data_IF_694993921530
#
_entry.id   IF_694993921530
#
_cell.length_a   1.000
_cell.length_b   1.000
_cell.length_c   1.000
_cell.angle_alpha   90.00
_cell.angle_beta   90.00
_cell.angle_gamma   90.00
#
_symmetry.space_group_name_H-M   'P 1'
#
loop_
_entity.id
_entity.type
_entity.pdbx_description
1 polymer ?
#
# COMPACT_ATOMS: atom_id res chain seq x y z
N UNK A 1 -27.70 -63.98 58.37
CA UNK A 1 -26.71 -63.07 57.29
C UNK A 1 -26.83 -62.45 56.86
N UNK A 2 -27.13 -61.25 56.48
CA UNK A 2 -27.97 -59.87 56.15
C UNK A 2 -26.50 -59.39 54.67
N UNK A 3 -26.67 -59.61 53.46
CA UNK A 3 -26.12 -59.08 52.30
C UNK A 3 -25.89 -57.25 52.30
N UNK A 4 -24.47 -57.54 52.11
CA UNK A 4 -23.77 -56.05 52.33
C UNK A 4 -23.68 -55.95 50.22
N UNK A 5 -24.17 -55.17 49.82
CA UNK A 5 -23.90 -54.80 48.95
C UNK A 5 -25.23 -53.90 48.22
N UNK A 6 -25.15 -53.23 48.23
CA UNK A 6 -26.49 -52.22 47.22
C UNK A 6 -25.60 -50.71 47.90
N UNK A 7 -25.17 -50.02 46.53
CA UNK A 7 -24.60 -48.33 46.84
C UNK A 7 -26.28 -47.61 47.00
N UNK A 8 -26.07 -46.77 47.74
CA UNK A 8 -27.41 -45.67 48.14
C UNK A 8 -27.65 -44.83 46.67
N UNK A 9 -28.97 -45.13 46.01
CA UNK A 9 -29.57 -44.47 44.89
C UNK A 9 -29.67 -42.86 45.49
N UNK A 10 -29.13 -42.25 45.05
CA UNK A 10 -29.25 -40.61 45.06
C UNK A 10 -30.65 -40.50 43.98
N UNK A 11 -31.51 -39.19 44.71
CA UNK A 11 -32.79 -38.93 43.99
C UNK A 11 -31.84 -38.31 42.73
N UNK A 12 -33.00 -38.75 41.48
CA UNK A 12 -32.96 -38.31 40.04
C UNK A 12 -33.22 -36.11 40.30
N UNK A 13 -33.68 -35.98 41.39
CA UNK A 13 -33.56 -34.78 41.88
C UNK A 13 -32.85 -33.53 42.05
N UNK A 14 -31.43 -34.19 42.84
CA UNK A 14 -30.51 -33.69 42.70
C UNK A 14 -29.67 -33.45 41.66
N UNK A 15 -29.61 -33.57 40.15
CA UNK A 15 -28.73 -34.07 39.62
C UNK A 15 -29.49 -32.70 38.14
N UNK A 16 -30.59 -32.10 38.66
CA UNK A 16 -30.97 -30.81 37.59
C UNK A 16 -30.90 -29.57 37.98
N UNK A 17 -30.05 -29.42 39.04
CA UNK A 17 -29.87 -27.99 39.57
C UNK A 17 -28.80 -27.75 39.69
N UNK A 18 -27.96 -28.55 39.44
CA UNK A 18 -26.28 -28.44 39.11
C UNK A 18 -25.62 -27.99 37.37
N UNK A 19 -26.70 -28.13 37.10
CA UNK A 19 -26.93 -27.66 35.38
C UNK A 19 -26.81 -26.29 34.89
N UNK A 20 -27.35 -25.36 35.37
CA UNK A 20 -27.76 -24.41 35.38
C UNK A 20 -26.85 -23.04 35.97
N UNK A 21 -25.81 -23.44 36.48
CA UNK A 21 -24.56 -22.53 36.99
C UNK A 21 -23.38 -22.33 35.98
N UNK A 22 -23.06 -22.91 35.01
CA UNK A 22 -22.62 -22.81 33.99
C UNK A 22 -22.87 -22.04 32.80
N UNK A 23 -23.21 -20.46 33.09
CA UNK A 23 -23.26 -19.58 32.15
C UNK A 23 -22.07 -19.74 31.32
N UNK A 24 -22.20 -20.66 30.09
CA UNK A 24 -21.01 -19.82 29.07
C UNK A 24 -20.84 -18.54 28.82
N UNK A 25 -19.89 -17.94 29.67
CA UNK A 25 -19.57 -16.52 28.98
C UNK A 25 -19.02 -16.46 28.03
N UNK A 26 -19.72 -16.36 26.94
CA UNK A 26 -19.53 -16.25 25.37
C UNK A 26 -18.66 -15.10 25.47
N UNK A 27 -16.91 -15.79 24.72
CA UNK A 27 -16.26 -14.34 24.86
C UNK A 27 -16.89 -13.23 24.22
N UNK A 28 -17.04 -12.04 24.72
CA UNK A 28 -17.01 -11.02 24.44
C UNK A 28 -16.32 -11.04 23.12
N UNK A 29 -16.80 -10.57 21.96
CA UNK A 29 -15.72 -10.23 20.62
C UNK A 29 -14.76 -9.33 21.65
N UNK A 30 -13.49 -10.04 21.41
CA UNK A 30 -12.52 -9.63 22.56
C UNK A 30 -12.25 -7.98 21.96
N UNK A 31 -11.91 -6.87 23.41
CA UNK A 31 -11.73 -5.52 22.91
C UNK A 31 -10.34 -5.61 22.23
N UNK A 32 -10.88 -5.10 21.30
CA UNK A 32 -9.44 -4.86 20.60
C UNK A 32 -8.35 -4.39 21.04
N UNK A 33 -7.07 -4.25 21.34
CA UNK A 33 -6.45 -3.94 21.97
C UNK A 33 -6.57 -2.07 21.45
N UNK A 34 -6.58 -1.34 22.35
CA UNK A 34 -6.61 -0.07 22.08
C UNK A 34 -5.39 0.89 21.30
N UNK A 35 -5.36 0.64 19.77
CA UNK A 35 -4.57 1.18 18.91
C UNK A 35 -4.58 1.25 18.02
N UNK A 36 -4.53 1.86 17.13
CA UNK A 36 -4.37 1.69 15.21
C UNK A 36 -4.22 0.49 14.33
N UNK A 37 -4.78 0.27 13.64
CA UNK A 37 -4.34 -0.73 12.73
C UNK A 37 -4.40 -0.31 11.13
N UNK A 38 -3.55 -0.14 10.60
CA UNK A 38 -3.39 0.25 9.37
C UNK A 38 -2.81 -0.89 8.06
N UNK A 39 -3.12 -0.47 7.07
CA UNK A 39 -3.07 -1.03 6.13
C UNK A 39 -3.54 -1.09 4.80
N UNK A 40 -2.63 -1.45 3.93
CA UNK A 40 -3.13 -1.06 2.02
C UNK A 40 -1.66 -1.48 0.74
N UNK A 41 -2.00 -0.45 -0.08
CA UNK A 41 -0.87 -0.03 -0.75
C UNK A 41 0.23 -0.06 -0.24
N UNK A 42 1.46 -0.88 -0.87
CA UNK A 42 2.79 -1.09 -0.42
C UNK A 42 3.38 0.11 -0.52
N UNK A 43 3.45 1.12 -1.47
CA UNK A 43 4.04 2.46 -1.72
C UNK A 43 3.97 3.15 -0.41
N UNK A 44 2.73 3.06 0.12
CA UNK A 44 2.38 3.66 1.59
C UNK A 44 3.03 3.26 2.81
N UNK A 45 3.67 2.57 2.79
CA UNK A 45 3.75 1.68 4.02
C UNK A 45 5.07 2.43 4.77
N UNK A 46 5.86 2.62 3.91
CA UNK A 46 7.29 3.32 4.71
C UNK A 46 6.85 4.60 5.37
N UNK A 47 6.33 5.49 4.35
CA UNK A 47 5.95 7.09 5.33
C UNK A 47 4.60 6.91 6.18
N UNK A 48 3.79 6.03 6.05
CA UNK A 48 2.99 5.95 7.47
C UNK A 48 3.67 5.79 8.56
N UNK A 49 4.56 4.57 8.69
CA UNK A 49 5.36 4.10 9.27
C UNK A 49 6.29 5.70 9.91
N UNK A 50 6.87 6.20 9.01
CA UNK A 50 7.29 7.46 9.44
C UNK A 50 6.27 8.70 10.31
N UNK A 51 5.24 8.65 9.30
CA UNK A 51 4.40 9.68 10.05
C UNK A 51 4.02 8.79 11.08
N UNK A 52 3.53 8.36 11.43
CA UNK A 52 3.60 7.57 12.84
C UNK A 52 4.12 8.21 14.17
N UNK A 53 5.43 7.71 13.54
CA UNK A 53 6.35 7.62 14.97
C UNK A 53 6.83 9.08 15.01
N UNK A 54 6.37 9.54 13.96
CA UNK A 54 6.42 11.31 14.17
C UNK A 54 5.53 11.82 14.63
N UNK A 55 3.73 11.27 14.40
CA UNK A 55 2.50 11.38 15.62
C UNK A 55 2.54 11.54 16.79
N UNK A 56 3.29 9.94 17.41
CA UNK A 56 3.41 9.66 18.44
C UNK A 56 4.53 10.31 19.29
N UNK A 57 5.60 10.80 18.66
CA UNK A 57 6.61 11.66 19.10
C UNK A 57 5.97 12.68 19.70
N UNK A 58 5.03 13.32 19.15
CA UNK A 58 4.31 14.69 19.35
C UNK A 58 3.12 14.52 20.22
N UNK A 59 2.73 13.05 21.06
CA UNK A 59 2.01 13.37 22.11
C UNK A 59 0.82 12.01 21.11
N UNK A 60 0.53 12.26 20.17
CA UNK A 60 -0.60 11.08 19.61
C UNK A 60 -1.25 10.28 20.13
N UNK A 61 -1.99 9.73 20.80
CA UNK A 61 -2.54 9.50 21.93
C UNK A 61 -2.39 7.98 22.24
N UNK A 62 -2.20 7.22 20.90
CA UNK A 62 -2.37 5.51 21.06
C UNK A 62 -1.33 4.94 20.02
N UNK A 63 -0.94 3.58 20.21
CA UNK A 63 -0.14 2.58 19.63
C UNK A 63 -0.80 2.64 18.31
N UNK A 64 -0.07 2.30 17.41
CA UNK A 64 -1.00 2.35 16.02
C UNK A 64 0.37 0.98 15.45
N UNK A 65 -0.27 0.32 14.52
CA UNK A 65 0.61 -0.93 13.67
C UNK A 65 0.52 -0.61 12.18
N UNK A 66 1.36 -0.99 11.38
CA UNK A 66 1.13 -0.81 10.05
C UNK A 66 1.62 -2.19 9.72
N UNK A 67 0.75 -3.16 8.83
CA UNK A 67 0.67 -4.18 7.92
C UNK A 67 1.98 -4.11 7.14
N UNK A 68 2.14 -4.93 6.66
CA UNK A 68 2.07 -5.15 5.71
C UNK A 68 1.80 -5.32 4.01
N UNK A 69 2.15 -5.06 3.31
CA UNK A 69 1.42 -4.32 1.74
C UNK A 69 0.13 -5.75 1.53
N UNK A 70 -1.19 -5.55 1.53
CA UNK A 70 -2.15 -5.86 1.29
C UNK A 70 -2.69 -5.51 0.15
N UNK A 71 -1.89 -4.34 -0.68
CA UNK A 71 -1.92 -3.76 -2.02
C UNK A 71 -3.74 -3.01 -1.53
N UNK A 72 -4.22 -1.93 -2.31
CA UNK A 72 -5.11 -0.83 -2.36
C UNK A 72 -6.88 -1.92 -1.98
N UNK A 73 -6.58 -2.85 -3.12
CA UNK A 73 -8.16 -3.63 -2.99
C UNK A 73 -7.85 -4.55 -1.41
N UNK A 74 -6.44 -5.32 -1.24
CA UNK A 74 -6.58 -5.93 0.12
C UNK A 74 -7.24 -4.92 1.36
N UNK A 75 -6.73 -4.02 1.44
CA UNK A 75 -6.70 -2.99 2.70
C UNK A 75 -8.05 -2.32 2.34
N UNK A 76 -8.83 -1.93 1.44
CA UNK A 76 -10.12 -1.77 1.28
C UNK A 76 -11.05 -2.70 1.51
N UNK A 77 -10.16 -4.37 1.30
CA UNK A 77 -11.24 -5.24 2.06
C UNK A 77 -10.81 -5.81 3.18
N UNK A 78 -10.01 -5.51 4.12
CA UNK A 78 -9.66 -5.75 5.48
C UNK A 78 -10.45 -4.52 5.96
N UNK A 79 -10.66 -3.43 5.89
CA UNK A 79 -10.83 -1.98 6.39
C UNK A 79 -12.49 -2.54 6.09
N UNK A 80 -13.34 -3.08 5.05
CA UNK A 80 -14.81 -2.96 5.16
C UNK A 80 -14.85 -4.76 6.01
N UNK A 81 -14.38 -5.38 6.06
CA UNK A 81 -14.53 -6.98 7.52
C UNK A 81 -14.17 -6.24 9.11
N UNK A 82 -14.01 -5.10 9.41
CA UNK A 82 -13.50 -4.37 10.02
C UNK A 82 -12.27 -5.08 11.01
N UNK A 83 -11.10 -5.81 10.14
CA UNK A 83 -9.98 -6.30 10.42
C UNK A 83 -9.12 -5.05 10.81
N UNK A 84 -8.90 -3.83 10.07
CA UNK A 84 -7.88 -3.10 10.07
C UNK A 84 -8.83 -1.35 10.20
N UNK A 85 -8.52 -0.53 10.64
CA UNK A 85 -9.09 1.28 11.25
C UNK A 85 -9.03 2.01 9.99
N UNK A 86 -8.03 1.55 9.72
CA UNK A 86 -7.45 2.82 8.25
C UNK A 86 -7.46 2.13 7.29
N UNK A 87 -7.38 1.95 5.67
CA UNK A 87 -6.90 1.74 4.80
C UNK A 87 -5.85 2.67 4.00
N UNK A 88 -4.53 2.37 3.45
CA UNK A 88 -4.20 2.66 2.31
C UNK A 88 -4.47 2.51 0.80
N UNK A 89 -4.66 3.65 0.14
CA UNK A 89 -5.02 3.28 -0.93
C UNK A 89 -4.10 4.22 -2.07
N UNK A 90 -3.23 3.92 -3.04
CA UNK A 90 -3.36 4.34 -4.16
C UNK A 90 -3.84 4.46 -5.69
N UNK A 91 -5.20 4.79 -5.26
CA UNK A 91 -6.44 4.53 -6.98
C UNK A 91 -7.28 5.52 -6.21
N UNK A 92 -8.23 6.16 -6.30
CA UNK A 92 -9.78 6.61 -6.19
C UNK A 92 -10.19 5.47 -5.62
N UNK A 93 -11.57 5.55 -4.51
CA UNK A 93 -12.61 4.46 -4.46
C UNK A 93 -13.65 4.37 -5.76
N UNK A 94 -13.73 3.45 -5.91
CA UNK A 94 -15.20 3.21 -7.10
C UNK A 94 -16.32 3.53 -6.65
N UNK A 95 -17.70 3.81 -7.45
CA UNK A 95 -18.73 4.38 -6.61
C UNK A 95 -19.69 3.21 -5.87
N UNK A 96 -19.22 1.66 -6.38
CA UNK A 96 -19.49 0.91 -5.53
C UNK A 96 -18.69 0.56 -3.86
N UNK A 97 -17.70 0.74 -4.11
CA UNK A 97 -16.71 1.20 -2.61
C UNK A 97 -17.19 2.58 -1.89
N UNK A 98 -17.72 3.56 -2.37
CA UNK A 98 -17.96 4.98 -1.89
C UNK A 98 -19.77 4.68 -1.58
N UNK A 99 -20.56 3.54 -2.16
CA UNK A 99 -21.82 3.37 -1.94
C UNK A 99 -21.80 2.44 -0.51
N UNK A 100 -20.58 1.41 -0.22
CA UNK A 100 -20.62 1.08 1.16
C UNK A 100 -20.38 1.67 2.11
N UNK A 101 -20.16 2.99 1.83
CA UNK A 101 -20.06 4.35 3.28
C UNK A 101 -18.10 4.01 3.79
N UNK A 102 -17.12 4.23 2.70
CA UNK A 102 -15.79 3.90 2.55
C UNK A 102 -15.44 5.53 1.91
N UNK A 103 -15.07 6.24 2.81
CA UNK A 103 -14.39 7.65 2.86
C UNK A 103 -13.50 7.56 2.53
N UNK A 104 -12.43 8.58 1.45
CA UNK A 104 -10.93 8.33 1.00
C UNK A 104 -10.83 9.95 1.43
N UNK A 105 -9.60 10.71 2.00
CA UNK A 105 -8.94 11.47 2.37
C UNK A 105 -7.65 11.19 1.60
N UNK A 106 -8.08 11.84 0.59
CA UNK A 106 -5.99 12.33 -0.22
C UNK A 106 -5.07 13.17 0.73
N UNK A 107 -3.82 12.65 0.92
CA UNK A 107 -2.76 13.18 2.16
C UNK A 107 -2.17 13.91 1.11
N UNK A 108 -1.76 12.85 -0.08
CA UNK A 108 -0.41 13.18 -0.53
C UNK A 108 -0.64 12.79 -2.04
N UNK A 109 0.56 13.24 -3.39
CA UNK A 109 0.70 12.76 -4.16
C UNK A 109 2.24 12.48 -4.38
N UNK A 110 2.48 11.50 -5.42
CA UNK A 110 4.12 11.19 -5.54
C UNK A 110 4.17 11.21 -6.93
N UNK A 111 5.34 11.28 -7.45
CA UNK A 111 6.00 10.85 -8.95
C UNK A 111 6.31 9.23 -8.84
N UNK A 112 5.45 9.04 -10.27
CA UNK A 112 6.22 7.57 -10.15
C UNK A 112 7.34 7.28 -11.33
N UNK A 113 8.26 6.98 -11.04
CA UNK A 113 9.55 6.79 -11.94
C UNK A 113 9.97 5.33 -12.61
N UNK A 114 10.12 5.57 -14.06
CA UNK A 114 10.98 4.20 -14.29
C UNK A 114 12.30 4.19 -13.48
N UNK A 115 12.42 2.92 -13.11
CA UNK A 115 13.47 2.79 -12.65
C UNK A 115 14.52 1.80 -12.69
N UNK A 116 15.94 1.34 -13.11
CA UNK A 116 16.51 0.25 -12.90
C UNK A 116 17.31 0.07 -12.02
N UNK A 117 18.39 -1.12 -11.37
CA UNK A 117 19.28 -1.39 -10.91
C UNK A 117 20.40 0.05 -10.52
N UNK A 118 21.08 0.14 -9.81
CA UNK A 118 21.79 1.12 -9.37
C UNK A 118 23.20 1.76 -10.14
N UNK A 119 23.48 0.13 -11.00
CA UNK A 119 25.07 0.22 -11.59
C UNK A 119 24.72 0.17 -13.03
N UNK A 120 23.47 0.45 -13.28
CA UNK A 120 23.05 0.70 -14.96
C UNK A 120 23.12 1.55 -15.51
N UNK A 121 24.15 1.84 -16.57
CA UNK A 121 24.63 3.21 -17.31
C UNK A 121 23.08 3.63 -17.84
N UNK A 122 22.38 4.50 -17.46
CA UNK A 122 20.77 4.83 -17.66
C UNK A 122 20.80 6.13 -16.52
N UNK A 123 20.61 7.86 -17.40
CA UNK A 123 19.74 8.76 -17.05
C UNK A 123 18.25 8.77 -17.18
N UNK A 124 18.02 8.33 -18.25
CA UNK A 124 16.65 8.52 -18.72
C UNK A 124 16.12 7.54 -19.97
N UNK A 125 14.72 7.71 -19.90
CA UNK A 125 13.98 6.78 -21.20
C UNK A 125 13.41 8.16 -21.67
N UNK A 126 12.71 8.11 -23.12
CA UNK A 126 11.44 8.14 -23.57
C UNK A 126 10.37 7.56 -24.00
N UNK A 127 9.32 8.26 -23.82
CA UNK A 127 8.00 7.13 -23.76
C UNK A 127 8.17 5.90 -24.89
N UNK A 128 8.73 6.27 -26.06
CA UNK A 128 8.98 5.49 -27.27
C UNK A 128 10.04 4.18 -26.89
N UNK A 129 11.03 4.48 -26.08
CA UNK A 129 11.93 3.51 -25.13
C UNK A 129 11.51 2.83 -24.00
N UNK A 130 10.23 3.23 -23.88
CA UNK A 130 9.52 2.56 -22.48
C UNK A 130 8.65 1.88 -23.13
N UNK A 131 7.85 1.83 -24.23
CA UNK A 131 7.37 1.57 -25.04
C UNK A 131 8.02 0.02 -25.45
N UNK A 132 8.97 -0.10 -26.36
CA UNK A 132 9.62 -0.54 -26.87
C UNK A 132 10.51 -1.66 -25.72
N UNK A 133 10.50 -1.43 -24.56
CA UNK A 133 11.15 -2.23 -23.71
C UNK A 133 9.72 -2.98 -23.16
N UNK A 134 8.83 -2.31 -23.10
CA UNK A 134 7.80 -3.15 -22.55
C UNK A 134 7.21 -4.18 -23.05
N UNK A 135 6.90 -3.79 -24.64
CA UNK A 135 6.85 -5.04 -26.06
C UNK A 135 7.90 -6.05 -26.12
N UNK A 136 9.40 -5.54 -25.73
CA UNK A 136 10.32 -6.07 -25.67
C UNK A 136 10.90 -6.25 -27.16
N UNK A 137 11.04 -5.29 -27.61
CA UNK A 137 11.59 -4.68 -28.89
C UNK A 137 12.95 -4.35 -28.45
N UNK A 138 12.94 -3.34 -27.66
CA UNK A 138 14.08 -2.91 -26.67
C UNK A 138 14.54 -4.37 -25.64
N UNK A 139 15.62 -4.51 -25.83
CA UNK A 139 16.39 -5.82 -25.09
C UNK A 139 17.53 -5.22 -24.50
N UNK A 140 18.13 -3.92 -24.84
CA UNK A 140 19.45 -4.06 -24.17
C UNK A 140 19.61 -2.06 -23.66
N UNK A 141 19.82 -2.26 -22.61
CA UNK A 141 20.15 -0.66 -22.30
C UNK A 141 20.94 0.04 -23.21
N UNK A 142 21.20 1.24 -23.71
CA UNK A 142 21.69 1.95 -24.64
C UNK A 142 23.15 2.11 -24.13
N UNK A 143 24.01 2.13 -22.74
CA UNK A 143 24.75 1.92 -22.18
C UNK A 143 25.82 0.99 -22.52
N UNK A 144 25.07 -0.57 -22.77
CA UNK A 144 24.98 -1.87 -22.93
C UNK A 144 24.67 -2.38 -21.71
N UNK A 145 24.19 -3.82 -21.88
CA UNK A 145 23.99 -5.11 -21.43
C UNK A 145 22.64 -5.10 -21.24
N UNK A 146 22.05 -6.55 -20.64
CA UNK A 146 20.19 -6.36 -21.22
C UNK A 146 19.55 -5.93 -20.23
N UNK A 147 18.69 -4.99 -20.93
CA UNK A 147 17.31 -4.91 -20.49
C UNK A 147 16.05 -5.77 -20.10
N UNK A 148 16.24 -5.91 -18.70
CA UNK A 148 15.14 -7.28 -18.02
C UNK A 148 13.95 -6.88 -17.19
N UNK A 149 12.71 -6.55 -17.76
CA UNK A 149 11.80 -5.82 -17.42
C UNK A 149 11.08 -6.79 -16.22
N UNK A 150 10.58 -5.66 -15.19
CA UNK A 150 9.86 -6.16 -13.99
C UNK A 150 8.56 -6.31 -14.24
N UNK A 151 7.59 -6.84 -14.36
CA UNK A 151 6.60 -6.51 -14.49
C UNK A 151 5.58 -6.94 -13.22
N UNK A 152 4.86 -6.28 -12.82
CA UNK A 152 3.52 -5.94 -11.99
C UNK A 152 2.43 -7.01 -12.46
N UNK A 153 1.55 -7.44 -11.35
CA UNK A 153 0.26 -8.25 -11.84
C UNK A 153 -0.63 -7.22 -12.37
N UNK A 154 -1.54 -7.88 -13.64
CA UNK A 154 -2.74 -6.77 -14.40
C UNK A 154 -3.20 -5.67 -13.34
N UNK A 155 -3.89 -6.21 -12.12
CA UNK A 155 -4.68 -5.46 -11.26
C UNK A 155 -3.53 -4.03 -10.52
N UNK A 156 -2.48 -4.14 -11.04
CA UNK A 156 -1.57 -3.01 -10.03
C UNK A 156 -1.90 -1.97 -10.67
N UNK A 157 -2.23 -0.73 -9.89
CA UNK A 157 -2.40 0.39 -10.40
C UNK A 157 -1.63 1.02 -10.93
N UNK A 158 0.07 1.27 -10.39
CA UNK A 158 1.40 1.18 -11.52
C UNK A 158 1.04 1.01 -12.89
N UNK A 159 1.02 -0.06 -13.39
CA UNK A 159 0.54 -0.17 -14.69
C UNK A 159 -0.62 -0.26 -15.60
N UNK A 160 -2.13 0.06 -14.77
CA UNK A 160 -3.10 0.95 -14.92
C UNK A 160 -2.91 2.37 -15.62
N UNK A 161 -1.91 3.03 -14.64
CA UNK A 161 -1.45 4.47 -15.12
C UNK A 161 -0.70 4.41 -15.85
N UNK A 162 0.32 3.36 -15.93
CA UNK A 162 1.36 3.18 -17.22
C UNK A 162 0.28 3.14 -18.77
N UNK A 163 -0.82 2.27 -18.47
CA UNK A 163 -1.52 2.42 -19.75
C UNK A 163 -2.43 3.76 -20.37
N UNK A 164 -2.23 4.18 -19.35
CA UNK A 164 -3.56 5.67 -19.67
C UNK A 164 -2.40 6.23 -20.20
N UNK A 165 -0.92 6.64 -20.34
CA UNK A 165 -0.28 7.44 -20.97
C UNK A 165 -0.44 7.82 -22.40
N UNK A 166 -1.23 6.56 -23.15
CA UNK A 166 -0.83 6.71 -24.46
C UNK A 166 -1.44 5.18 -24.97
N UNK A 167 -2.04 5.00 -26.14
CA UNK A 167 -2.87 3.90 -26.73
C UNK A 167 -1.97 3.04 -27.15
N UNK A 168 -0.20 3.64 -27.73
CA UNK A 168 0.92 2.89 -27.62
C UNK A 168 1.72 1.81 -26.41
N UNK A 169 1.08 3.32 -25.23
CA UNK A 169 1.86 2.43 -24.05
C UNK A 169 0.85 1.08 -23.60
N UNK A 170 -0.47 1.26 -23.58
CA UNK A 170 -1.57 0.21 -23.76
C UNK A 170 -1.04 -0.58 -24.22
N UNK A 171 -1.19 -0.72 -25.55
CA UNK A 171 -0.26 -1.82 -26.57
C UNK A 171 0.34 -2.42 -25.82
N UNK A 172 2.06 -1.77 -25.47
CA UNK A 172 2.74 -2.07 -25.20
C UNK A 172 2.97 -2.61 -24.02
N UNK A 173 1.82 -2.36 -22.51
CA UNK A 173 1.86 -2.91 -21.41
C UNK A 173 1.36 -4.63 -21.30
N UNK A 174 0.10 -4.54 -22.42
CA UNK A 174 -0.57 -5.57 -22.75
C UNK A 174 0.29 -6.51 -23.68
N UNK A 175 1.34 -6.33 -24.15
CA UNK A 175 2.60 -7.23 -24.79
C UNK A 175 3.31 -7.89 -23.64
N UNK A 176 3.66 -6.93 -22.90
CA UNK A 176 4.67 -7.08 -21.42
C UNK A 176 3.91 -8.26 -20.48
N UNK A 177 2.48 -8.22 -20.86
CA UNK A 177 1.78 -9.29 -19.49
C UNK A 177 1.61 -10.81 -20.56
N UNK A 178 1.78 -10.70 -22.26
CA UNK A 178 1.63 -11.99 -22.94
C UNK A 178 3.23 -12.43 -22.93
N UNK A 179 4.44 -11.77 -22.56
CA UNK A 179 5.43 -12.19 -22.82
C UNK A 179 5.70 -13.37 -21.52
N UNK A 180 6.21 -14.45 -21.81
CA UNK A 180 6.99 -15.38 -20.70
C UNK A 180 7.94 -14.99 -20.35
N UNK A 181 8.01 -15.60 -18.83
CA UNK A 181 9.31 -15.95 -18.41
C UNK A 181 10.10 -14.46 -17.89
N UNK A 182 8.95 -13.32 -17.63
CA UNK A 182 9.29 -11.85 -17.09
C UNK A 182 9.11 -12.13 -15.56
N UNK A 183 10.08 -11.68 -14.97
CA UNK A 183 10.04 -11.22 -13.50
C UNK A 183 8.97 -10.62 -13.04
N UNK A 184 8.14 -11.01 -12.16
CA UNK A 184 6.38 -10.54 -11.86
C UNK A 184 7.03 -10.23 -10.23
N UNK A 185 6.51 -9.06 -9.91
CA UNK A 185 5.88 -8.79 -8.21
C UNK A 185 4.79 -8.56 -8.23
N UNK A 186 4.04 -9.37 -7.08
CA UNK A 186 2.70 -9.46 -6.52
C UNK A 186 2.67 -7.88 -5.56
N UNK A 187 3.67 -7.26 -5.00
CA UNK A 187 3.41 -6.16 -3.87
C UNK A 187 4.99 -4.98 -4.48
N UNK A 188 4.53 -3.76 -4.26
CA UNK A 188 5.48 -2.72 -4.20
C UNK A 188 6.69 -3.00 -3.57
N UNK A 189 6.94 -3.67 -2.09
CA UNK A 189 8.46 -4.40 -1.55
C UNK A 189 9.01 -5.18 -2.79
N UNK A 190 8.02 -6.29 -3.33
CA UNK A 190 8.48 -7.31 -4.04
C UNK A 190 9.05 -6.77 -5.42
N UNK A 191 8.61 -5.66 -5.71
CA UNK A 191 9.12 -4.99 -7.05
C UNK A 191 10.38 -3.93 -7.06
N UNK A 192 10.16 -3.51 -5.94
CA UNK A 192 11.43 -2.90 -5.49
C UNK A 192 12.15 -3.70 -5.25
N UNK A 193 12.39 -4.76 -4.29
CA UNK A 193 13.47 -6.15 -4.19
C UNK A 193 13.75 -6.80 -5.56
N UNK A 194 13.16 -6.91 -6.44
CA UNK A 194 13.58 -6.94 -8.13
C UNK A 194 14.33 -6.37 -8.80
N UNK A 195 13.60 -5.08 -8.85
CA UNK A 195 14.45 -4.00 -9.36
C UNK A 195 16.09 -3.70 -8.87
N UNK A 196 16.11 -3.57 -7.75
CA UNK A 196 17.10 -3.81 -6.40
C UNK A 196 18.43 -5.29 -6.99
N UNK A 197 17.66 -6.07 -7.13
CA UNK A 197 18.67 -7.27 -6.95
C UNK A 197 18.67 -7.99 -8.56
N UNK A 198 18.13 -7.46 -9.31
CA UNK A 198 18.18 -7.98 -11.07
C UNK A 198 18.94 -6.65 -11.55
N UNK A 199 20.43 -6.97 -12.05
CA UNK A 199 21.42 -6.00 -12.73
C UNK A 199 20.34 -5.49 -14.51
N UNK A 200 20.77 -4.37 -14.47
CA UNK A 200 20.07 -3.91 -16.00
C UNK A 200 18.29 -4.38 -15.89
N UNK A 201 17.84 -4.34 -14.94
CA UNK A 201 16.28 -4.13 -14.59
C UNK A 201 15.28 -2.79 -14.93
N UNK A 202 13.97 -3.19 -15.43
CA UNK A 202 13.75 -2.23 -15.76
C UNK A 202 12.03 -2.14 -15.32
N UNK A 203 11.59 -1.18 -14.67
CA UNK A 203 10.33 -0.95 -14.31
C UNK A 203 9.93 0.20 -13.18
N UNK A 204 8.58 0.27 -12.82
CA UNK A 204 8.39 1.24 -12.06
C UNK A 204 8.10 1.49 -10.59
N UNK A 205 8.52 2.19 -9.93
CA UNK A 205 8.34 2.28 -8.54
C UNK A 205 7.74 4.17 -8.24
N UNK A 206 7.27 4.14 -7.09
CA UNK A 206 6.83 4.94 -6.10
C UNK A 206 8.33 6.34 -6.14
N UNK A 207 8.47 6.95 -6.20
CA UNK A 207 9.67 7.91 -5.86
C UNK A 207 9.37 8.07 -4.09
N UNK A 208 8.69 8.29 -3.58
CA UNK A 208 7.89 8.35 -2.45
C UNK A 208 8.54 7.41 -1.61
N UNK A 209 8.09 5.62 -2.34
CA UNK A 209 8.40 4.64 -1.63
C UNK A 209 10.00 4.51 -1.50
N UNK A 210 10.78 4.63 -2.97
CA UNK A 210 11.86 4.59 -2.92
C UNK A 210 13.25 5.23 -2.12
N UNK A 211 12.61 6.44 -1.81
CA UNK A 211 13.03 7.41 -0.61
C UNK A 211 12.54 6.53 1.05
N UNK A 212 11.44 6.39 0.99
CA UNK A 212 11.14 6.26 2.77
C UNK A 212 12.06 4.55 2.84
N UNK A 213 12.29 4.07 1.84
CA UNK A 213 12.49 2.81 2.05
C UNK A 213 14.06 2.66 2.06
N UNK A 214 14.74 3.71 1.82
CA UNK A 214 15.96 4.19 1.09
C UNK A 214 16.45 2.86 0.11
N UNK A 215 16.17 2.65 -0.49
CA UNK A 215 16.05 1.62 -1.63
C UNK A 215 17.05 1.89 -2.82
N UNK A 216 18.11 1.41 -3.29
CA UNK A 216 19.45 1.67 -4.24
C UNK A 216 19.36 1.67 -5.60
N UNK A 217 17.95 2.42 -5.85
CA UNK A 217 17.79 2.28 -7.49
C UNK A 217 18.12 3.46 -7.84
N UNK A 218 18.08 3.43 -9.10
CA UNK A 218 18.31 4.51 -10.00
C UNK A 218 17.13 4.95 -11.02
N UNK A 219 16.46 5.85 -10.29
CA UNK A 219 15.36 6.53 -10.90
C UNK A 219 16.07 7.68 -12.07
N UNK A 220 14.90 7.09 -13.49
CA UNK A 220 15.05 7.61 -15.01
C UNK A 220 14.50 9.01 -14.87
N UNK A 221 14.94 9.71 -15.72
CA UNK A 221 14.06 10.72 -16.65
C UNK A 221 13.13 10.01 -17.38
N UNK A 222 12.46 11.02 -17.58
CA UNK A 222 10.89 10.06 -18.91
C UNK A 222 10.84 11.37 -19.51
N UNK A 223 11.34 11.69 -20.69
CA UNK A 223 11.76 11.84 -21.66
C UNK A 223 12.13 13.41 -21.37
N UNK A 224 12.96 13.19 -21.25
CA UNK A 224 13.96 14.42 -20.44
C UNK A 224 13.76 15.30 -19.15
N UNK A 225 12.46 14.54 -18.55
CA UNK A 225 12.08 15.31 -17.19
C UNK A 225 12.21 14.14 -16.49
N UNK A 226 13.11 15.02 -15.31
CA UNK A 226 13.63 13.98 -14.11
C UNK A 226 12.15 14.08 -12.88
N UNK A 227 11.91 12.80 -12.18
CA UNK A 227 10.59 12.50 -11.16
C UNK A 227 10.86 13.35 -10.21
N UNK A 228 10.75 14.75 -9.94
CA UNK A 228 10.94 15.24 -8.85
C UNK A 228 9.91 16.14 -8.53
N UNK A 229 9.73 16.34 -7.32
CA UNK A 229 8.34 17.31 -6.83
C UNK A 229 8.12 18.36 -7.32
N UNK A 230 9.19 18.91 -7.52
CA UNK A 230 9.07 20.51 -8.27
C UNK A 230 8.84 20.39 -9.81
N UNK A 231 9.54 19.64 -10.47
CA UNK A 231 8.42 19.02 -12.05
C UNK A 231 7.43 18.47 -11.83
N UNK A 232 6.80 17.73 -11.11
CA UNK A 232 5.50 17.35 -10.68
C UNK A 232 4.70 18.52 -10.53
N UNK A 233 4.87 19.15 -9.74
CA UNK A 233 4.02 20.24 -9.13
C UNK A 233 4.07 21.48 -10.22
N UNK A 234 4.61 21.70 -10.63
CA UNK A 234 5.15 22.75 -12.38
C UNK A 234 4.10 21.87 -13.30
N UNK A 235 3.64 20.35 -13.27
CA UNK A 235 3.02 19.91 -14.22
C UNK A 235 3.92 19.54 -15.59
N UNK A 236 5.76 19.21 -15.48
CA UNK A 236 6.41 18.99 -16.61
C UNK A 236 6.32 17.46 -16.17
N UNK A 237 6.39 16.39 -14.52
CA UNK A 237 6.01 15.66 -14.65
C UNK A 237 4.90 15.28 -14.13
N UNK A 238 4.32 14.26 -15.44
CA UNK A 238 2.84 13.52 -15.55
C UNK A 238 2.43 12.27 -14.80
N UNK A 239 3.44 11.60 -14.90
CA UNK A 239 3.10 10.17 -14.38
C UNK A 239 3.02 10.22 -12.60
N UNK A 240 2.15 10.05 -11.90
CA UNK A 240 1.74 10.31 -10.33
C UNK A 240 0.56 9.70 -10.19
N UNK A 241 1.46 9.41 -9.04
CA UNK A 241 -0.50 9.05 -8.10
C UNK A 241 -0.48 9.47 -6.79
N UNK A 242 -1.81 10.21 -6.81
CA UNK A 242 -2.22 10.27 -5.20
C UNK A 242 -2.54 9.17 -3.98
N UNK A 243 -1.89 9.66 -3.04
CA UNK A 243 -2.70 8.44 -1.57
C UNK A 243 -3.72 8.81 -0.68
N UNK A 244 -4.50 7.95 -0.56
CA UNK A 244 -5.38 8.23 0.38
C UNK A 244 -5.52 7.16 1.33
N UNK A 245 -5.71 7.91 2.67
CA UNK A 245 -6.24 7.34 3.51
C UNK A 245 -7.56 7.08 3.58
N UNK A 246 -8.41 6.06 3.91
CA UNK A 246 -9.77 5.53 3.67
C UNK A 246 -10.42 4.93 5.08
N UNK A 247 -11.26 5.67 5.69
CA UNK A 247 -12.23 4.85 6.62
C UNK A 247 -12.93 5.06 6.47
N UNK A 248 -14.24 4.17 6.92
CA UNK A 248 -15.68 3.18 6.95
C UNK A 248 -16.20 4.62 7.77
N UNK A 249 -17.17 5.29 7.49
CA UNK A 249 -18.04 6.08 7.40
C UNK A 249 -17.58 7.59 8.02
N UNK A 250 -17.80 8.10 9.42
CA UNK A 250 -17.43 8.61 11.00
C UNK A 250 -16.08 7.57 10.92
N UNK A 251 -15.36 7.88 11.17
CA UNK A 251 -13.53 7.77 11.49
C UNK A 251 -13.79 7.86 13.25
N UNK A 252 -13.11 6.43 14.08
CA UNK A 252 -12.87 6.56 15.42
C UNK A 252 -12.12 7.76 15.55
N UNK A 253 -12.47 8.64 16.68
CA UNK A 253 -11.86 9.11 17.69
C UNK A 253 -10.03 9.13 17.43
N UNK A 254 -9.47 7.93 17.34
CA UNK A 254 -8.12 7.73 17.16
C UNK A 254 -7.94 7.97 15.30
N UNK A 255 -8.58 7.52 14.98
CA UNK A 255 -8.07 7.54 13.47
C UNK A 255 -8.41 9.09 12.72
N UNK A 256 -9.34 9.79 13.25
CA UNK A 256 -9.28 11.18 13.09
C UNK A 256 -8.01 12.00 13.50
N UNK A 257 -8.18 12.12 14.94
CA UNK A 257 -6.74 12.33 15.26
C UNK A 257 -5.63 12.28 14.51
N UNK A 258 -5.13 11.19 13.52
CA UNK A 258 -3.96 10.82 12.67
C UNK A 258 -4.42 11.59 11.44
N UNK A 259 -5.63 12.01 10.92
CA UNK A 259 -5.77 12.21 9.89
C UNK A 259 -5.79 13.77 10.37
N UNK A 260 -6.12 14.26 11.45
CA UNK A 260 -5.53 15.55 11.89
C UNK A 260 -4.19 15.89 11.37
N UNK A 261 -3.25 14.89 12.05
CA UNK A 261 -2.38 14.81 12.14
C UNK A 261 -1.68 15.27 10.43
N UNK A 262 -1.98 14.47 9.65
CA UNK A 262 -1.70 14.30 8.40
C UNK A 262 -1.97 15.78 7.81
N UNK A 263 -2.18 16.68 8.10
CA UNK A 263 -2.65 18.15 7.37
C UNK A 263 -1.55 19.26 8.55
N UNK A 264 -0.52 18.66 9.26
CA UNK A 264 -0.04 19.30 10.65
C UNK A 264 1.45 19.81 9.63
N UNK A 265 1.89 20.96 9.58
CA UNK A 265 3.27 21.27 9.55
C UNK A 265 4.29 20.35 9.23
N UNK A 266 4.51 19.03 10.83
CA UNK A 266 5.42 18.44 11.00
C UNK A 266 5.36 17.01 9.56
N UNK A 267 4.19 16.92 9.48
CA UNK A 267 3.59 15.74 8.64
C UNK A 267 4.00 16.21 6.75
N UNK A 268 3.56 17.21 6.80
CA UNK A 268 3.61 17.83 5.68
C UNK A 268 5.12 17.98 5.06
N UNK A 269 6.16 18.53 6.12
CA UNK A 269 7.65 18.43 6.03
C UNK A 269 8.15 17.27 6.22
N UNK A 270 7.68 16.12 6.60
CA UNK A 270 8.39 14.75 6.71
C UNK A 270 7.87 13.84 5.13
N UNK A 271 6.32 14.27 4.66
CA UNK A 271 6.11 13.61 3.33
C UNK A 271 7.00 14.64 2.16
N UNK A 272 7.05 15.89 2.42
CA UNK A 272 8.48 16.83 1.30
C UNK A 272 9.43 15.84 1.51
N UNK A 273 10.14 15.80 2.70
CA UNK A 273 11.60 15.08 2.81
C UNK A 273 11.78 13.81 2.29
N UNK A 274 10.41 13.06 1.85
CA UNK A 274 10.47 11.86 1.16
C UNK A 274 10.05 11.83 -0.36
N UNK A 275 10.13 13.00 -1.12
CA UNK A 275 9.46 12.22 -2.29
C UNK A 275 8.30 12.90 -2.08
N UNK A 276 7.18 13.05 -1.30
CA UNK A 276 5.71 13.46 -2.01
C UNK A 276 5.32 14.76 -1.36
N UNK A 277 4.32 15.28 -2.55
CA UNK A 277 3.44 16.73 -2.24
C UNK A 277 2.03 16.84 -1.54
N UNK A 278 2.36 16.95 -0.55
CA UNK A 278 1.23 17.11 0.52
C UNK A 278 0.21 17.73 -0.07
N UNK A 279 -0.93 17.23 -0.15
CA UNK A 279 -2.36 17.75 -0.51
C UNK A 279 -2.31 19.17 0.66
N UNK A 280 -2.62 20.18 -0.57
CA UNK A 280 -2.96 21.72 0.36
C UNK A 280 -3.72 21.54 1.63
N UNK A 281 -3.76 22.48 2.38
CA UNK A 281 -4.92 22.39 3.93
C UNK A 281 -6.18 22.51 4.03
N UNK A 282 -6.73 23.61 2.96
CA UNK A 282 -7.60 23.73 2.45
C UNK A 282 -8.82 23.00 1.30
N UNK A 283 -7.96 21.97 0.87
CA UNK A 283 -8.40 20.82 -0.12
C UNK A 283 -9.01 19.54 0.58
N UNK A 284 -8.71 19.40 2.37
CA UNK A 284 -9.22 18.23 2.79
C UNK A 284 -10.12 18.45 3.72
#
# INVERSE_FOLDING_TARGET
VPDRDTPPRLPRRALLAAAMAMGAALPLPGARAAGLTLGGTGMAIAITRLLLDEWLRGGGGVPATVLNSLGSAGGLAALRAGRIDIALAGRPLTPAEQAQGLVATTFATNPLAVATHEATPADGVTTAELADALSGELTSWPGGGPLRVVRRDRAEGDWILLSSLSPEIALAVDRAHARPGLATAGTDQENAELLERIQGSFGIISVGQAMAERRRLRLLALDGVAPTLEALVSGRYRLSRALAVVTRGEAPAAAQAFLDFLASPPARALLRAHGYVPVPAEAA
#
